data_IF_928695640497
#
_entry.id   IF_928695640497
#
_cell.length_a   1.000
_cell.length_b   1.000
_cell.length_c   1.000
_cell.angle_alpha   90.00
_cell.angle_beta   90.00
_cell.angle_gamma   90.00
#
_symmetry.space_group_name_H-M   'P 1'
#
loop_
_entity.id
_entity.type
_entity.pdbx_description
1 polymer ?
#
# COMPACT_ATOMS: atom_id res chain seq x y z
N UNK A 1 0.02 -1.30 -18.12
CA UNK A 1 -0.23 -2.06 -17.03
C UNK A 1 0.34 -3.28 -16.24
N UNK A 2 1.02 -4.12 -17.43
CA UNK A 2 1.64 -5.26 -16.66
C UNK A 2 2.83 -5.25 -15.96
N UNK A 3 3.91 -3.91 -16.02
CA UNK A 3 4.69 -2.87 -15.60
C UNK A 3 4.35 -2.72 -13.53
N UNK A 4 2.75 -2.84 -13.84
CA UNK A 4 2.35 -2.65 -12.35
C UNK A 4 1.99 -3.96 -11.46
N UNK A 5 1.72 -5.00 -12.21
CA UNK A 5 0.99 -6.18 -11.83
C UNK A 5 2.40 -6.70 -11.68
N UNK A 6 3.38 -6.56 -12.33
CA UNK A 6 4.24 -7.47 -11.80
C UNK A 6 5.04 -6.86 -10.80
N UNK A 7 5.19 -5.79 -10.58
CA UNK A 7 5.54 -4.60 -8.99
C UNK A 7 4.95 -5.38 -7.85
N UNK A 8 3.95 -5.35 -8.09
CA UNK A 8 2.86 -6.11 -7.14
C UNK A 8 2.98 -7.32 -7.08
N UNK A 9 3.11 -8.44 -7.90
CA UNK A 9 3.70 -10.02 -7.67
C UNK A 9 4.65 -9.73 -7.25
N UNK A 10 6.00 -8.95 -6.93
CA UNK A 10 6.89 -9.44 -6.63
C UNK A 10 7.06 -8.42 -5.07
N UNK A 11 6.63 -8.01 -5.12
CA UNK A 11 6.65 -7.72 -3.24
C UNK A 11 5.89 -8.24 -2.62
N UNK A 12 4.49 -9.04 -3.22
CA UNK A 12 3.74 -9.60 -2.45
C UNK A 12 4.06 -11.03 -2.94
N UNK A 13 5.37 -12.16 -2.66
CA UNK A 13 5.58 -13.30 -3.52
C UNK A 13 4.27 -14.22 -2.63
N UNK A 14 4.05 -14.30 -1.60
CA UNK A 14 3.22 -15.64 -0.94
C UNK A 14 1.70 -14.75 -1.18
N UNK A 15 1.47 -14.16 -1.63
CA UNK A 15 -0.18 -13.59 -2.12
C UNK A 15 -0.55 -14.00 -3.60
N UNK A 16 -1.58 -13.89 -4.21
CA UNK A 16 -2.47 -13.98 -5.23
C UNK A 16 -3.08 -12.31 -5.60
N UNK A 17 -2.21 -11.89 -6.35
CA UNK A 17 -2.20 -10.47 -7.14
C UNK A 17 -3.52 -10.37 -7.76
N UNK A 18 -4.50 -9.47 -7.66
CA UNK A 18 -5.95 -9.15 -8.58
C UNK A 18 -5.84 -8.22 -8.86
N UNK A 19 -5.98 -7.53 -9.97
CA UNK A 19 -5.79 -6.16 -10.39
C UNK A 19 -7.41 -5.48 -11.46
N UNK A 20 -8.58 -5.38 -10.64
CA UNK A 20 -9.59 -4.75 -11.21
C UNK A 20 -9.45 -3.49 -11.79
N UNK A 21 -10.25 -3.12 -12.83
CA UNK A 21 -10.57 -1.76 -13.11
C UNK A 21 -11.35 -1.31 -12.88
N UNK A 22 -11.81 -0.22 -11.96
CA UNK A 22 -13.21 0.32 -11.63
C UNK A 22 -13.45 1.28 -12.52
N UNK A 23 -14.78 1.78 -12.63
CA UNK A 23 -15.60 2.86 -13.10
C UNK A 23 -15.39 3.81 -13.43
N UNK A 24 -14.89 4.19 -11.97
CA UNK A 24 -14.15 5.49 -11.63
C UNK A 24 -12.78 5.74 -12.42
N UNK A 25 -12.21 4.91 -12.87
CA UNK A 25 -10.78 4.65 -13.49
C UNK A 25 -9.61 4.67 -12.59
N UNK A 26 -10.00 4.34 -11.13
CA UNK A 26 -9.33 3.80 -10.20
C UNK A 26 -8.63 2.18 -10.69
N UNK A 27 -7.64 1.68 -9.63
CA UNK A 27 -7.78 -0.41 -9.19
C UNK A 27 -8.29 -0.52 -8.48
N UNK A 28 -8.46 -1.87 -8.51
CA UNK A 28 -9.16 -2.33 -7.05
C UNK A 28 -7.78 -3.60 -7.12
N UNK A 29 -6.62 -3.53 -5.70
CA UNK A 29 -6.02 -4.16 -5.50
C UNK A 29 -6.54 -5.09 -4.90
N UNK A 30 -6.54 -6.44 -5.21
CA UNK A 30 -7.24 -7.99 -3.96
C UNK A 30 -5.63 -8.63 -4.02
N UNK A 31 -5.69 -8.95 -2.71
CA UNK A 31 -4.69 -9.67 -2.28
C UNK A 31 -5.23 -11.19 -2.15
N UNK A 32 -4.82 -12.40 -1.89
CA UNK A 32 -5.17 -13.37 -1.36
C UNK A 32 -4.32 -14.41 -1.05
N UNK A 33 -4.42 -15.21 0.12
CA UNK A 33 -3.81 -16.30 -0.06
C UNK A 33 -4.33 -17.53 0.71
N UNK A 34 -4.38 -18.29 -0.38
CA UNK A 34 -5.02 -19.97 -0.76
C UNK A 34 -6.26 -19.08 -0.83
N UNK A 35 -7.58 -19.79 -0.08
CA UNK A 35 -8.98 -19.17 0.20
C UNK A 35 -9.27 -18.04 0.87
N UNK A 36 -8.28 -17.35 1.40
CA UNK A 36 -8.27 -16.42 2.73
C UNK A 36 -7.88 -15.13 2.05
N UNK A 37 -9.09 -13.90 1.75
CA UNK A 37 -8.91 -12.68 1.79
C UNK A 37 -7.79 -12.04 2.75
N UNK A 38 -6.60 -11.48 2.10
CA UNK A 38 -5.99 -11.10 3.02
C UNK A 38 -5.88 -9.71 2.40
N UNK A 39 -6.01 -8.78 1.50
CA UNK A 39 -6.28 -7.49 1.69
C UNK A 39 -7.40 -6.95 0.39
N UNK A 40 -8.36 -5.87 0.53
CA UNK A 40 -8.89 -5.35 -0.80
C UNK A 40 -8.82 -4.24 -0.25
N UNK A 41 -7.97 -2.98 -1.43
CA UNK A 41 -7.79 -1.75 -1.67
C UNK A 41 -7.78 -1.47 -2.89
N UNK A 42 -8.46 0.05 -3.05
CA UNK A 42 -9.06 1.09 -4.19
C UNK A 42 -7.39 1.78 -4.05
N UNK A 43 -6.83 1.72 -5.37
CA UNK A 43 -5.70 2.71 -5.85
C UNK A 43 -6.13 3.16 -6.75
N UNK A 44 -6.04 4.82 -6.24
CA UNK A 44 -6.01 5.97 -7.32
C UNK A 44 -4.88 5.80 -8.15
N UNK A 45 -5.45 6.55 -9.61
CA UNK A 45 -4.67 6.85 -11.00
C UNK A 45 -3.05 7.81 -10.42
N UNK A 46 -2.94 8.78 -9.20
CA UNK A 46 -1.85 9.20 -8.79
C UNK A 46 -0.93 8.39 -8.13
N UNK A 47 -1.58 7.54 -7.27
CA UNK A 47 -0.55 6.47 -6.53
C UNK A 47 -0.18 5.71 -7.36
N UNK A 48 -0.48 5.60 -8.32
CA UNK A 48 0.08 4.56 -9.87
C UNK A 48 0.84 5.27 -10.39
N UNK A 49 0.90 7.00 -10.52
CA UNK A 49 1.38 7.57 -11.57
C UNK A 49 2.75 7.76 -11.56
N UNK A 50 3.64 7.42 -10.62
CA UNK A 50 5.17 7.43 -10.48
C UNK A 50 5.74 5.86 -9.10
N UNK A 51 7.19 5.43 -9.81
CA UNK A 51 7.35 4.62 -8.95
C UNK A 51 7.46 4.86 -7.48
N UNK A 52 8.01 6.52 -7.40
CA UNK A 52 8.03 6.34 -5.76
C UNK A 52 6.73 6.37 -4.67
N UNK A 53 5.36 6.82 -5.68
CA UNK A 53 4.09 6.30 -5.03
C UNK A 53 3.70 4.69 -5.19
N UNK A 54 4.10 4.53 -5.82
CA UNK A 54 3.59 2.93 -6.24
C UNK A 54 4.56 1.93 -4.64
N UNK A 55 6.00 3.07 -4.60
CA UNK A 55 6.82 2.08 -3.88
C UNK A 55 6.06 2.40 -2.09
N UNK A 56 5.36 3.83 -2.05
CA UNK A 56 4.82 4.32 -1.09
C UNK A 56 3.41 3.49 -0.31
N UNK A 57 2.67 3.28 -1.80
CA UNK A 57 1.54 2.28 -1.53
C UNK A 57 1.89 0.72 -1.39
N UNK A 58 2.94 -0.10 -1.48
CA UNK A 58 3.64 -0.89 -1.23
C UNK A 58 3.93 -0.98 0.02
N UNK A 59 4.67 0.02 0.33
CA UNK A 59 5.32 0.10 1.93
C UNK A 59 4.44 0.04 2.88
N UNK A 60 3.20 0.80 2.32
CA UNK A 60 1.82 1.31 3.38
C UNK A 60 0.83 -0.01 3.59
N UNK A 61 0.48 -0.75 2.72
CA UNK A 61 0.03 -2.42 2.73
C UNK A 61 1.08 -3.03 3.39
N UNK A 62 1.96 -3.46 3.23
CA UNK A 62 3.31 -4.23 3.96
C UNK A 62 3.29 -3.88 5.91
N UNK A 63 2.94 -2.63 5.79
CA UNK A 63 2.99 -2.18 7.19
C UNK A 63 1.53 -2.76 7.55
N UNK A 64 0.49 -2.47 7.08
CA UNK A 64 -0.71 -3.24 7.22
C UNK A 64 -1.06 -4.40 7.42
N UNK A 65 -0.22 -5.04 6.68
CA UNK A 65 -0.14 -6.80 7.09
C UNK A 65 0.87 -6.85 7.94
N UNK A 66 1.56 -6.62 8.57
CA UNK A 66 2.14 -6.62 9.77
C UNK A 66 1.39 -6.14 10.67
N UNK A 67 0.80 -5.15 10.96
CA UNK A 67 -0.33 -4.94 11.94
C UNK A 67 -1.48 -6.03 12.20
N UNK A 68 -1.63 -6.69 10.96
CA UNK A 68 -2.48 -7.37 11.24
C UNK A 68 -2.05 -8.51 11.62
N UNK A 69 -1.02 -9.16 11.26
CA UNK A 69 -0.58 -10.07 12.11
C UNK A 69 0.09 -10.30 13.45
N UNK A 70 -0.06 -8.76 13.96
CA UNK A 70 0.56 -8.77 15.70
C UNK A 70 2.13 -8.24 15.30
N UNK A 71 2.67 -8.02 14.39
CA UNK A 71 3.89 -7.95 13.84
C UNK A 71 4.39 -6.52 14.18
N UNK A 72 5.02 -6.10 14.74
CA UNK A 72 5.73 -4.44 15.17
C UNK A 72 6.55 -3.83 13.75
N UNK A 73 6.04 -2.83 12.71
CA UNK A 73 6.72 -2.84 11.55
C UNK A 73 7.72 -2.12 11.67
N UNK A 74 9.02 -2.45 11.03
CA UNK A 74 10.16 -2.36 10.86
C UNK A 74 10.28 -0.52 10.80
N UNK A 75 11.07 0.06 12.24
CA UNK A 75 11.12 1.32 12.70
C UNK A 75 11.48 2.28 10.77
N UNK A 76 12.39 1.52 9.78
CA UNK A 76 12.68 2.02 8.48
C UNK A 76 11.64 2.13 8.02
N UNK A 77 10.51 1.65 7.76
CA UNK A 77 9.51 1.93 7.28
C UNK A 77 7.97 3.16 7.52
N UNK A 78 8.20 3.14 9.10
CA UNK A 78 7.42 4.48 9.22
C UNK A 78 7.83 5.76 9.36
N UNK A 79 9.10 5.86 9.01
CA UNK A 79 10.12 7.08 8.68
C UNK A 79 9.78 7.97 7.78
N UNK A 80 8.35 7.48 6.06
CA UNK A 80 7.57 7.72 5.57
C UNK A 80 6.66 8.42 5.65
N UNK A 81 6.38 8.29 6.89
CA UNK A 81 4.70 8.63 7.29
C UNK A 81 5.67 10.60 8.11
N UNK A 82 4.98 11.50 7.09
CA UNK A 82 5.68 12.93 7.98
C UNK A 82 5.96 12.97 9.13
N UNK A 83 6.76 13.01 9.27
CA UNK A 83 6.90 14.08 10.71
C UNK A 83 6.89 15.41 10.64
N UNK A 84 6.25 15.65 10.34
CA UNK A 84 5.30 17.25 10.35
C UNK A 84 5.53 17.40 12.02
N UNK A 85 6.12 18.48 12.32
CA UNK A 85 5.70 18.80 13.40
C UNK A 85 5.07 19.21 14.11
N UNK A 86 4.85 18.47 15.11
CA UNK A 86 3.35 19.00 16.37
C UNK A 86 2.91 19.90 15.73
N UNK A 87 1.31 20.46 15.51
CA UNK A 87 0.98 21.37 15.01
C UNK A 87 1.42 22.48 16.42
N UNK A 88 2.06 23.89 17.20
CA UNK A 88 2.01 24.52 18.26
C UNK A 88 0.91 25.13 17.81
N UNK A 89 0.32 25.65 19.21
CA UNK A 89 -0.53 26.69 19.92
C UNK A 89 0.05 27.59 19.54
N UNK A 90 -0.23 29.01 18.02
CA UNK A 90 0.41 30.11 18.81
C UNK A 90 -0.39 31.21 19.99
N UNK A 91 0.56 31.12 21.04
CA UNK A 91 0.17 32.07 22.40
C UNK A 91 -0.37 33.93 21.72
N UNK A 92 -1.53 33.76 21.36
CA UNK A 92 -1.99 34.65 21.27
C UNK A 92 -2.07 35.71 22.23
#
# INVERSE_FOLDING_TARGET
MKQIVETFVAAFPDCEVLLERRPDGSLLLTLQQGERLVLRRALSLAQLRNRLQLDGVIGSIQRDLAIEAGQAPMLAMLQRQSRLRLPTYALT
#
